data_IF_654528448857
#
_entry.id   IF_654528448857
#
_cell.length_a   1.000
_cell.length_b   1.000
_cell.length_c   1.000
_cell.angle_alpha   90.00
_cell.angle_beta   90.00
_cell.angle_gamma   90.00
#
_symmetry.space_group_name_H-M   'P 1'
#
loop_
_entity.id
_entity.type
_entity.pdbx_description
1 polymer ?
#
# COMPACT_ATOMS: atom_id res chain seq x y z
N UNK A 1 -2.29 34.81 34.83
CA UNK A 1 -2.36 35.99 33.91
C UNK A 1 -3.24 37.36 34.56
N UNK A 2 -2.58 38.34 34.25
CA UNK A 2 -3.54 39.36 34.45
C UNK A 2 -3.60 40.15 33.07
N UNK A 3 -5.14 40.69 33.11
CA UNK A 3 -5.70 41.19 31.75
C UNK A 3 -6.47 41.76 32.16
N UNK A 4 -7.05 42.93 31.05
CA UNK A 4 -7.77 43.65 30.98
C UNK A 4 -9.32 43.67 30.21
N UNK A 5 -10.63 43.01 30.74
CA UNK A 5 -11.30 42.98 30.31
C UNK A 5 -12.58 43.92 30.28
N UNK A 6 -13.65 43.70 29.88
CA UNK A 6 -14.65 44.85 29.80
C UNK A 6 -15.30 46.13 30.91
N UNK A 7 -15.24 44.83 32.32
CA UNK A 7 -15.31 45.20 33.53
C UNK A 7 -14.18 45.75 34.74
N UNK A 8 -12.97 45.97 34.02
CA UNK A 8 -12.06 46.18 35.19
C UNK A 8 -10.73 45.17 34.49
N UNK A 9 -9.55 45.04 35.58
CA UNK A 9 -8.70 44.45 36.03
C UNK A 9 -9.22 43.05 36.30
N UNK A 10 -8.46 41.75 35.54
CA UNK A 10 -9.18 40.62 36.24
C UNK A 10 -7.14 39.59 36.45
N UNK A 11 -7.22 39.15 37.40
CA UNK A 11 -6.34 38.15 37.77
C UNK A 11 -6.75 36.71 37.83
N UNK A 12 -6.24 35.91 36.62
CA UNK A 12 -6.83 34.62 36.74
C UNK A 12 -5.49 33.47 36.71
N UNK A 13 -5.80 32.78 37.15
CA UNK A 13 -5.08 31.45 36.38
C UNK A 13 -5.24 30.74 34.76
N UNK A 14 -3.84 30.77 33.78
CA UNK A 14 -4.26 29.96 32.96
C UNK A 14 -4.01 28.32 32.56
N UNK A 15 -5.32 28.13 32.52
CA UNK A 15 -5.40 26.79 32.10
C UNK A 15 -4.75 26.23 30.47
N UNK A 16 -3.89 25.36 30.97
CA UNK A 16 -3.16 25.28 29.50
C UNK A 16 -1.77 25.51 29.38
N UNK A 17 -1.13 26.57 29.82
CA UNK A 17 0.24 27.48 30.09
C UNK A 17 1.46 26.09 29.67
N UNK A 18 2.26 26.51 29.11
CA UNK A 18 3.69 25.45 28.91
C UNK A 18 5.02 26.62 29.27
N UNK A 19 5.46 24.85 28.93
CA UNK A 19 7.11 25.57 29.90
C UNK A 19 7.66 27.34 29.26
N UNK A 20 7.43 27.57 28.29
CA UNK A 20 7.68 28.60 27.14
C UNK A 20 7.38 29.73 27.86
N UNK A 21 6.24 29.93 28.67
CA UNK A 21 5.38 31.45 29.05
C UNK A 21 6.49 31.47 30.43
N UNK A 22 7.09 32.82 30.20
CA UNK A 22 8.26 33.25 31.54
C UNK A 22 7.10 34.51 32.18
N UNK A 23 7.52 34.65 33.36
CA UNK A 23 6.72 36.10 34.22
C UNK A 23 7.10 37.15 33.16
N UNK A 24 6.27 38.05 33.67
CA UNK A 24 6.14 39.48 32.73
C UNK A 24 6.44 39.57 30.49
N UNK A 25 5.97 37.96 30.41
CA UNK A 25 5.75 38.05 28.97
C UNK A 25 4.00 38.18 28.53
N UNK A 26 3.71 39.13 27.90
CA UNK A 26 3.14 39.63 26.91
C UNK A 26 2.05 38.38 26.22
N UNK A 27 0.62 37.77 26.51
CA UNK A 27 0.30 36.86 26.16
C UNK A 27 -1.13 37.26 25.54
N UNK A 28 -1.85 36.89 24.30
CA UNK A 28 -2.93 37.33 23.86
C UNK A 28 -3.99 36.60 24.46
N UNK A 29 -4.98 36.99 25.12
CA UNK A 29 -5.77 35.77 25.81
C UNK A 29 -7.08 36.10 24.94
N UNK A 30 -7.96 34.59 24.97
CA UNK A 30 -9.58 34.88 25.15
C UNK A 30 -10.06 34.60 26.00
N UNK A 31 -10.91 35.35 26.31
CA UNK A 31 -12.25 35.19 27.41
C UNK A 31 -13.78 34.78 26.93
N UNK A 32 -14.82 34.45 27.51
CA UNK A 32 -16.18 34.98 27.41
C UNK A 32 -16.31 35.48 28.46
N UNK A 33 -17.21 36.84 27.44
CA UNK A 33 -17.42 37.83 27.91
C UNK A 33 -18.57 37.80 28.53
N UNK A 34 -19.72 36.54 29.26
CA UNK A 34 -20.37 36.45 29.68
C UNK A 34 -20.16 35.67 31.24
N UNK A 35 -18.72 34.99 31.06
CA UNK A 35 -17.86 33.92 31.95
C UNK A 35 -16.22 34.77 32.11
N UNK A 36 -16.60 36.21 32.33
CA UNK A 36 -14.55 36.11 32.57
C UNK A 36 -13.30 35.96 33.03
N UNK A 37 -13.98 34.19 33.63
CA UNK A 37 -13.15 33.53 34.52
C UNK A 37 -12.79 32.53 33.58
N UNK A 38 -13.40 32.10 32.38
CA UNK A 38 -12.69 31.25 31.13
C UNK A 38 -12.17 31.63 30.85
N UNK A 39 -10.57 31.85 30.86
CA UNK A 39 -9.29 32.14 29.98
C UNK A 39 -8.82 31.20 29.41
N UNK A 40 -8.72 31.42 27.78
CA UNK A 40 -7.94 30.50 26.95
C UNK A 40 -6.54 31.05 26.78
N UNK A 41 -5.61 30.63 26.51
CA UNK A 41 -4.73 31.17 25.68
C UNK A 41 -4.40 30.83 24.18
N UNK A 42 -4.17 31.12 23.16
CA UNK A 42 -3.95 31.30 21.86
C UNK A 42 -3.08 29.82 21.09
N UNK A 43 -1.96 29.81 22.35
CA UNK A 43 -1.47 29.00 21.81
C UNK A 43 -1.22 27.58 21.83
N UNK A 44 -2.54 27.28 22.26
CA UNK A 44 -2.89 26.44 22.24
C UNK A 44 -3.62 25.51 21.03
N UNK A 45 -4.51 27.01 20.37
CA UNK A 45 -5.00 26.76 19.00
C UNK A 45 -4.21 26.04 17.86
N UNK A 46 -3.35 26.40 17.85
CA UNK A 46 -2.44 25.70 16.75
C UNK A 46 -1.67 24.32 16.90
N UNK A 47 -1.66 24.13 18.29
CA UNK A 47 -1.01 22.64 18.66
C UNK A 47 -2.18 21.87 18.52
N UNK A 48 -3.49 22.05 18.58
CA UNK A 48 -4.61 21.29 18.66
C UNK A 48 -4.57 21.00 16.74
N UNK A 49 -4.56 22.53 16.42
CA UNK A 49 -5.29 21.97 14.87
C UNK A 49 -3.71 21.15 14.01
N UNK A 50 -2.51 21.38 14.75
CA UNK A 50 -1.64 20.77 14.08
C UNK A 50 -1.87 18.62 14.73
N UNK A 51 -2.09 18.97 15.76
CA UNK A 51 -2.64 17.48 16.08
C UNK A 51 -3.23 16.49 15.50
N UNK A 52 -4.64 17.61 14.89
CA UNK A 52 -5.72 16.57 14.48
C UNK A 52 -5.23 16.77 12.58
N UNK A 53 -4.29 17.46 12.23
CA UNK A 53 -3.70 17.12 10.53
C UNK A 53 -2.76 15.88 10.80
N UNK A 54 -2.15 16.23 11.73
CA UNK A 54 -1.48 14.69 12.36
C UNK A 54 -1.85 13.49 12.18
N UNK A 55 -3.07 13.45 13.17
CA UNK A 55 -3.92 11.92 13.17
C UNK A 55 -5.19 11.85 11.41
N UNK A 56 -4.97 12.88 11.26
CA UNK A 56 -5.45 12.59 9.89
C UNK A 56 -4.70 12.26 8.36
N UNK A 57 -3.47 12.37 8.57
CA UNK A 57 -2.53 11.49 7.71
C UNK A 57 -2.33 10.08 8.19
N UNK A 58 -2.09 10.16 9.39
CA UNK A 58 -1.56 8.59 10.22
C UNK A 58 -3.00 7.77 9.53
N UNK A 59 -4.13 8.26 9.74
CA UNK A 59 -5.65 7.42 9.27
C UNK A 59 -5.66 7.37 7.60
N UNK A 60 -5.15 8.34 6.90
CA UNK A 60 -4.50 8.56 5.17
C UNK A 60 -3.92 6.95 5.12
N UNK A 61 -2.78 7.11 5.65
CA UNK A 61 -1.59 5.94 5.80
C UNK A 61 -2.20 4.62 6.19
N UNK A 62 -2.94 4.64 7.20
CA UNK A 62 -3.46 3.50 7.98
C UNK A 62 -4.58 2.48 6.85
N UNK A 63 -4.89 3.38 6.47
CA UNK A 63 -6.11 2.78 4.73
C UNK A 63 -5.26 2.41 3.88
N UNK A 64 -4.45 2.95 3.38
CA UNK A 64 -3.97 2.53 2.09
C UNK A 64 -3.01 1.18 2.00
N UNK A 65 -2.44 1.04 3.95
CA UNK A 65 -1.72 0.07 3.82
C UNK A 65 -3.01 -0.94 4.00
N UNK A 66 -3.63 -1.15 4.53
CA UNK A 66 -4.47 -2.06 4.51
C UNK A 66 -5.69 -2.37 3.51
N UNK A 67 -5.82 -1.52 2.54
CA UNK A 67 -7.06 -1.56 1.49
C UNK A 67 -6.20 -2.65 0.41
N UNK A 68 -4.79 -1.94 0.17
CA UNK A 68 -4.60 -2.30 -1.30
C UNK A 68 -4.30 -3.87 -1.03
N UNK A 69 -3.51 -4.44 -0.14
CA UNK A 69 -3.73 -5.98 -0.14
C UNK A 69 -5.32 -6.62 -0.26
N UNK A 70 -6.13 -6.25 0.49
CA UNK A 70 -7.13 -6.77 0.24
C UNK A 70 -7.90 -6.72 -1.11
N UNK A 71 -8.12 -5.59 -1.57
CA UNK A 71 -8.23 -5.31 -3.19
C UNK A 71 -7.59 -6.28 -4.02
N UNK A 72 -6.29 -7.02 -3.89
CA UNK A 72 -5.24 -7.33 -5.08
C UNK A 72 -5.92 -9.05 -4.42
N UNK A 73 -6.32 -9.38 -3.11
CA UNK A 73 -6.81 -10.73 -2.86
C UNK A 73 -7.91 -11.08 -3.55
N UNK A 74 -8.86 -10.23 -3.02
CA UNK A 74 -10.51 -10.15 -3.60
C UNK A 74 -10.41 -10.48 -5.65
N UNK A 75 -9.57 -9.67 -6.40
CA UNK A 75 -9.75 -9.70 -7.82
C UNK A 75 -9.40 -10.96 -7.95
N UNK A 76 -8.25 -11.98 -7.36
CA UNK A 76 -7.61 -12.86 -7.60
C UNK A 76 -8.94 -14.08 -7.53
N UNK A 77 -9.07 -14.02 -6.12
CA UNK A 77 -10.78 -14.88 -5.71
C UNK A 77 -11.72 -15.02 -7.28
N UNK A 78 -11.91 -13.56 -7.63
CA UNK A 78 -12.74 -13.25 -8.48
C UNK A 78 -12.33 -13.55 -10.03
N UNK A 79 -11.27 -13.29 -10.49
CA UNK A 79 -10.62 -14.34 -11.51
C UNK A 79 -10.19 -15.73 -11.87
N UNK A 80 -10.05 -16.02 -10.18
CA UNK A 80 -10.14 -17.78 -10.31
C UNK A 80 -11.25 -18.25 -10.69
N UNK A 81 -12.80 -17.67 -10.13
CA UNK A 81 -14.10 -18.07 -10.35
C UNK A 81 -15.01 -17.63 -11.40
N UNK A 82 -14.50 -16.57 -12.76
CA UNK A 82 -15.22 -16.03 -13.61
C UNK A 82 -14.11 -15.39 -14.27
N UNK A 83 -12.82 -15.62 -14.36
CA UNK A 83 -12.33 -14.98 -15.44
C UNK A 83 -11.87 -16.53 -16.20
N UNK A 84 -11.58 -16.00 -17.67
CA UNK A 84 -11.04 -16.92 -18.62
C UNK A 84 -9.90 -17.85 -17.87
N UNK A 85 -9.81 -19.22 -18.18
CA UNK A 85 -8.41 -19.25 -17.92
C UNK A 85 -7.48 -19.64 -19.38
N UNK A 86 -5.78 -19.35 -19.37
CA UNK A 86 -4.95 -19.62 -20.63
C UNK A 86 -3.97 -20.35 -19.74
N UNK A 87 -2.96 -20.63 -20.80
CA UNK A 87 -1.96 -20.99 -20.51
C UNK A 87 -0.68 -20.45 -21.16
N UNK A 88 0.41 -20.04 -19.76
CA UNK A 88 1.28 -19.28 -20.86
C UNK A 88 2.46 -19.47 -20.61
N UNK A 89 4.03 -19.10 -21.19
CA UNK A 89 5.06 -19.95 -21.25
C UNK A 89 5.97 -18.66 -19.78
N UNK A 90 6.81 -19.22 -19.06
CA UNK A 90 7.75 -18.42 -18.15
C UNK A 90 8.73 -18.06 -19.18
N UNK A 91 8.72 -16.62 -19.39
CA UNK A 91 10.10 -16.44 -20.68
C UNK A 91 10.87 -16.29 -19.69
N UNK A 92 11.42 -15.76 -18.34
CA UNK A 92 11.97 -15.18 -17.56
C UNK A 92 11.24 -14.64 -16.16
N UNK A 93 12.46 -15.05 -15.55
CA UNK A 93 12.13 -14.65 -13.74
C UNK A 93 13.25 -13.99 -13.75
N UNK A 94 13.13 -13.19 -12.56
CA UNK A 94 14.10 -11.86 -12.54
C UNK A 94 13.95 -11.14 -11.02
N UNK A 95 14.81 -10.73 -10.27
CA UNK A 95 14.55 -9.80 -9.11
C UNK A 95 13.99 -8.54 -9.04
N UNK A 96 12.35 -8.43 -8.31
CA UNK A 96 12.13 -7.47 -8.53
C UNK A 96 12.83 -6.05 -7.40
N UNK A 97 13.68 -5.55 -7.85
CA UNK A 97 14.01 -4.41 -7.49
C UNK A 97 13.75 -3.40 -7.17
N UNK A 98 12.22 -3.06 -7.24
CA UNK A 98 11.42 -2.20 -6.73
C UNK A 98 11.18 -2.26 -5.40
N UNK A 99 10.88 -3.92 -5.36
CA UNK A 99 10.20 -4.22 -3.96
C UNK A 99 11.27 -5.07 -3.37
N UNK A 100 11.52 -4.49 -1.80
CA UNK A 100 12.27 -4.77 -0.55
C UNK A 100 12.04 -5.24 0.50
N UNK A 101 11.94 -6.31 1.09
CA UNK A 101 11.51 -7.32 1.85
C UNK A 101 12.52 -7.99 2.80
N UNK A 102 12.07 -7.38 4.30
CA UNK A 102 13.67 -8.01 4.92
C UNK A 102 15.16 -7.75 4.26
N UNK A 103 15.59 -6.59 3.74
CA UNK A 103 16.85 -6.22 2.94
C UNK A 103 16.89 -7.45 1.60
N UNK A 104 16.11 -7.86 1.50
CA UNK A 104 15.92 -8.86 0.42
C UNK A 104 14.99 -8.48 -0.96
N UNK A 105 15.17 -9.34 -2.17
CA UNK A 105 14.18 -8.58 -3.38
C UNK A 105 13.70 -9.93 -3.46
N UNK A 106 12.09 -9.37 -3.97
CA UNK A 106 11.70 -11.03 -3.95
C UNK A 106 11.59 -10.81 -5.65
N UNK A 107 11.57 -12.24 -5.90
CA UNK A 107 11.23 -12.74 -7.44
C UNK A 107 10.20 -12.25 -8.74
N UNK A 108 10.18 -12.63 -9.47
CA UNK A 108 8.88 -11.96 -10.45
C UNK A 108 9.17 -13.01 -11.19
N UNK A 109 8.16 -13.54 -12.28
CA UNK A 109 8.41 -14.44 -13.23
C UNK A 109 7.52 -13.87 -14.45
N UNK A 110 7.90 -13.39 -15.69
CA UNK A 110 7.19 -12.37 -16.80
C UNK A 110 6.78 -13.89 -17.35
N UNK A 111 5.54 -13.61 -18.45
CA UNK A 111 5.06 -14.93 -19.16
C UNK A 111 4.32 -14.36 -19.96
N UNK A 112 4.66 -14.91 -21.51
CA UNK A 112 4.06 -14.74 -22.56
C UNK A 112 3.03 -16.04 -22.87
N UNK A 113 1.63 -15.29 -22.97
CA UNK A 113 0.18 -15.50 -22.97
C UNK A 113 -0.13 -14.99 -24.20
N UNK A 114 -0.47 -16.18 -25.16
CA UNK A 114 -0.69 -16.06 -26.68
C UNK A 114 -2.16 -16.16 -26.96
N UNK A 115 -3.71 -14.89 -27.12
CA UNK A 115 -4.60 -15.95 -27.36
C UNK A 115 -5.26 -16.79 -28.41
N UNK A 116 -5.74 -17.84 -27.96
CA UNK A 116 -6.05 -18.81 -29.07
C UNK A 116 -6.76 -18.22 -30.43
N UNK A 117 -7.69 -16.99 -30.07
CA UNK A 117 -8.79 -16.80 -30.61
C UNK A 117 -7.87 -15.74 -31.62
N UNK A 118 -7.60 -14.85 -31.25
CA UNK A 118 -7.04 -13.90 -31.92
C UNK A 118 -5.55 -13.88 -32.46
N UNK A 119 -4.59 -14.79 -31.46
CA UNK A 119 -3.34 -14.95 -31.77
C UNK A 119 -2.58 -13.65 -31.22
N UNK A 120 -2.78 -12.79 -30.79
CA UNK A 120 -2.35 -11.44 -29.94
C UNK A 120 -1.30 -12.61 -28.85
N UNK A 121 -0.54 -11.36 -28.63
CA UNK A 121 0.73 -12.19 -27.63
C UNK A 121 0.49 -10.43 -26.24
N UNK A 122 0.17 -11.62 -24.83
CA UNK A 122 0.34 -10.54 -23.92
C UNK A 122 1.49 -10.84 -23.12
N UNK A 123 2.08 -10.16 -22.51
CA UNK A 123 3.20 -10.35 -20.89
C UNK A 123 2.40 -10.09 -20.20
N UNK A 124 2.24 -11.08 -19.32
CA UNK A 124 1.95 -11.07 -18.19
C UNK A 124 2.82 -10.99 -16.77
N UNK A 125 2.95 -10.61 -15.21
CA UNK A 125 3.92 -10.72 -14.61
C UNK A 125 3.09 -11.33 -13.70
N UNK A 126 3.82 -12.32 -12.80
CA UNK A 126 3.75 -12.49 -11.59
C UNK A 126 3.68 -11.84 -10.48
N UNK A 127 3.07 -12.29 -9.27
CA UNK A 127 3.10 -11.38 -8.11
C UNK A 127 4.50 -11.71 -7.70
N UNK A 128 4.87 -11.11 -6.88
CA UNK A 128 6.57 -11.01 -6.27
C UNK A 128 6.61 -12.31 -5.04
N UNK A 129 7.44 -12.90 -5.79
CA UNK A 129 7.75 -14.19 -4.58
C UNK A 129 8.83 -13.94 -3.93
N UNK A 130 9.24 -14.49 -2.57
CA UNK A 130 10.32 -14.31 -1.86
C UNK A 130 11.47 -15.64 -2.39
N UNK A 131 10.78 -17.14 -2.64
CA UNK A 131 11.70 -18.05 -2.92
C UNK A 131 12.15 -17.98 -4.02
N UNK A 132 13.31 -18.72 -4.51
CA UNK A 132 13.92 -19.01 -5.48
C UNK A 132 13.22 -19.39 -6.45
N UNK A 133 12.50 -18.95 -7.65
CA UNK A 133 11.58 -19.70 -8.44
C UNK A 133 12.21 -19.37 -10.25
N UNK A 134 13.51 -19.50 -10.15
CA UNK A 134 14.40 -19.73 -11.34
C UNK A 134 14.49 -20.67 -12.22
N UNK A 135 13.90 -21.28 -11.26
CA UNK A 135 13.62 -22.66 -11.99
C UNK A 135 12.46 -23.22 -13.04
N UNK A 136 11.62 -22.23 -12.51
CA UNK A 136 10.65 -22.17 -13.50
C UNK A 136 10.40 -21.81 -15.22
N UNK A 137 12.18 -20.81 -15.19
CA UNK A 137 11.46 -20.39 -16.50
C UNK A 137 11.93 -21.56 -17.46
N UNK A 138 10.70 -21.48 -18.79
CA UNK A 138 10.52 -21.84 -19.85
C UNK A 138 9.25 -23.09 -19.37
N UNK A 139 8.68 -22.81 -18.29
CA UNK A 139 7.61 -23.57 -18.04
C UNK A 139 6.31 -23.00 -18.40
N UNK A 140 5.52 -23.82 -18.08
CA UNK A 140 4.18 -23.80 -18.62
C UNK A 140 3.63 -23.05 -17.78
N UNK A 141 2.08 -22.20 -17.13
CA UNK A 141 1.79 -21.69 -16.20
C UNK A 141 0.42 -21.42 -16.48
N UNK A 142 -0.49 -21.31 -15.83
CA UNK A 142 -1.86 -20.99 -15.66
C UNK A 142 -2.12 -19.71 -15.43
N UNK A 143 -2.85 -19.12 -16.35
CA UNK A 143 -2.91 -17.67 -16.20
C UNK A 143 -4.71 -17.44 -16.05
N UNK A 144 -5.33 -16.31 -15.21
CA UNK A 144 -6.57 -16.28 -15.25
C UNK A 144 -6.76 -14.49 -15.81
N UNK A 145 -7.63 -14.52 -16.61
CA UNK A 145 -7.87 -12.94 -16.95
C UNK A 145 -9.41 -12.74 -17.21
N UNK A 146 -9.22 -11.32 -17.56
CA UNK A 146 -11.09 -11.20 -17.39
C UNK A 146 -10.74 -10.78 -19.25
N UNK A 147 -12.12 -11.48 -19.96
CA UNK A 147 -11.89 -11.23 -21.31
C UNK A 147 -12.47 -9.80 -21.74
N UNK A 148 -12.84 -9.21 -21.24
CA UNK A 148 -13.26 -7.72 -21.48
C UNK A 148 -12.02 -7.27 -21.31
N UNK A 149 -10.97 -7.05 -20.18
CA UNK A 149 -10.07 -6.44 -19.92
C UNK A 149 -8.76 -7.12 -19.06
N UNK A 150 -7.80 -7.22 -20.04
CA UNK A 150 -6.49 -7.89 -20.24
C UNK A 150 -5.98 -7.34 -19.19
N UNK A 151 -5.89 -6.50 -18.65
CA UNK A 151 -4.94 -5.24 -17.80
C UNK A 151 -5.31 -6.34 -16.72
N UNK A 152 -6.36 -6.68 -16.30
CA UNK A 152 -6.84 -7.41 -15.22
C UNK A 152 -6.27 -8.73 -15.31
N UNK A 153 -5.54 -9.79 -14.59
CA UNK A 153 -4.71 -11.09 -14.60
C UNK A 153 -4.35 -11.43 -13.52
N UNK A 154 -4.24 -12.98 -13.35
CA UNK A 154 -3.06 -13.41 -12.27
C UNK A 154 -2.84 -14.50 -12.95
N UNK A 155 -1.41 -14.53 -12.78
CA UNK A 155 -0.50 -15.71 -13.37
C UNK A 155 -0.58 -16.49 -11.66
N UNK A 156 -1.14 -17.97 -12.33
CA UNK A 156 -0.70 -18.77 -10.71
C UNK A 156 0.01 -19.90 -11.13
N UNK A 157 1.21 -19.34 -10.23
CA UNK A 157 2.29 -20.26 -10.03
C UNK A 157 2.80 -21.32 -8.84
N UNK A 158 1.30 -22.00 -8.35
CA UNK A 158 1.08 -22.78 -7.92
C UNK A 158 0.58 -24.07 -8.65
N UNK A 159 0.03 -23.95 -10.19
CA UNK A 159 -0.07 -24.96 -11.20
C UNK A 159 1.06 -25.13 -11.94
N UNK A 160 2.21 -24.76 -11.68
CA UNK A 160 3.54 -25.36 -12.31
C UNK A 160 3.62 -26.18 -11.91
N UNK A 161 3.35 -27.62 -12.82
CA UNK A 161 3.40 -29.52 -12.17
C UNK A 161 4.80 -29.24 -11.79
N UNK A 162 5.54 -29.93 -11.30
CA UNK A 162 6.94 -30.36 -10.33
C UNK A 162 7.12 -31.57 -11.75
N UNK A 163 6.80 -32.42 -12.43
CA UNK A 163 6.71 -33.30 -12.58
C UNK A 163 6.85 -32.89 -14.52
N UNK A 164 6.94 -31.31 -14.87
CA UNK A 164 7.47 -30.98 -16.38
C UNK A 164 8.90 -31.50 -16.21
N UNK A 165 9.78 -31.29 -15.34
CA UNK A 165 10.62 -30.96 -14.82
C UNK A 165 12.18 -32.37 -15.46
N UNK A 166 11.19 -32.97 -15.77
CA UNK A 166 11.69 -34.37 -16.25
C UNK A 166 11.78 -35.05 -17.77
N UNK A 167 11.27 -33.95 -18.75
CA UNK A 167 10.79 -34.34 -20.11
C UNK A 167 11.89 -32.81 -20.86
N UNK A 168 12.80 -33.20 -20.26
CA UNK A 168 14.26 -33.07 -21.64
C UNK A 168 13.91 -33.99 -22.75
N UNK A 169 13.65 -33.59 -24.13
CA UNK A 169 13.15 -34.48 -25.02
C UNK A 169 15.14 -34.94 -25.65
N UNK A 170 14.76 -36.17 -25.26
CA UNK A 170 15.91 -36.90 -25.43
C UNK A 170 16.21 -36.57 -26.93
N UNK A 171 17.06 -36.11 -26.85
CA UNK A 171 18.17 -36.19 -28.28
C UNK A 171 18.20 -37.94 -29.21
N UNK A 172 17.18 -37.94 -29.86
CA UNK A 172 17.69 -39.18 -30.57
C UNK A 172 18.88 -38.95 -31.29
N UNK A 173 20.11 -39.67 -31.19
CA UNK A 173 21.15 -39.96 -32.10
C UNK A 173 20.91 -41.24 -33.17
N UNK A 174 20.40 -40.56 -34.07
CA UNK A 174 20.32 -41.23 -35.13
C UNK A 174 22.09 -41.47 -36.21
N UNK A 175 22.59 -42.12 -35.66
CA UNK A 175 23.75 -42.84 -36.66
C UNK A 175 22.99 -44.03 -37.30
#
# INVERSE_FOLDING_TARGET
VQYQGDGGTYNQELNGGNASMKEGKKITVYYDPENPRDVRSSTNAGAQGFAMILSLVFVAVGVGIGVVPAVKSSQRKKLRETGEQGTAVITSVELDRKVKINKRHPYKAQCEFTDPVTGEKFLYSSESIMDDITYLQGQLVTVYYDPYDRSKYYVDLDTVDENTIGSSPAVHDFR
#
